data_IF_296723555826
#
_entry.id   IF_296723555826
#
_cell.length_a   1.000
_cell.length_b   1.000
_cell.length_c   1.000
_cell.angle_alpha   90.00
_cell.angle_beta   90.00
_cell.angle_gamma   90.00
#
_symmetry.space_group_name_H-M   'P 1'
#
loop_
_entity.id
_entity.type
_entity.pdbx_description
1 polymer ?
#
# COMPACT_ATOMS: atom_id res chain seq x y z
N UNK A 1 58.35 20.36 -2.46
CA UNK A 1 57.72 21.10 -3.85
C UNK A 1 56.65 20.32 -4.46
N UNK A 2 55.27 21.13 -4.57
CA UNK A 2 54.72 22.05 -5.20
C UNK A 2 55.13 21.86 -6.77
N UNK A 3 54.20 22.18 -7.62
CA UNK A 3 52.86 22.95 -7.62
C UNK A 3 52.00 22.73 -8.79
N UNK A 4 50.69 22.74 -8.49
CA UNK A 4 49.16 22.81 -9.01
C UNK A 4 49.33 23.77 -9.75
N UNK A 5 48.96 23.73 -11.58
CA UNK A 5 48.71 24.69 -11.73
C UNK A 5 46.96 24.60 -12.29
N UNK A 6 46.44 26.05 -12.76
CA UNK A 6 45.30 26.30 -11.92
C UNK A 6 44.82 27.28 -13.18
N UNK A 7 43.26 27.30 -13.53
CA UNK A 7 42.92 28.44 -14.23
C UNK A 7 42.54 28.16 -15.65
N UNK A 8 41.52 28.52 -16.55
CA UNK A 8 40.44 28.69 -16.07
C UNK A 8 39.11 28.42 -17.16
N UNK A 9 37.93 27.96 -16.95
CA UNK A 9 36.25 28.85 -16.43
C UNK A 9 35.92 28.82 -17.57
N UNK A 10 34.60 27.55 -17.63
CA UNK A 10 33.27 28.05 -18.10
C UNK A 10 33.03 26.63 -17.72
N UNK A 11 31.65 26.12 -16.87
CA UNK A 11 30.68 27.25 -16.53
C UNK A 11 29.41 26.80 -16.50
N UNK A 12 28.72 25.12 -16.37
CA UNK A 12 27.83 24.41 -16.79
C UNK A 12 27.17 23.42 -15.22
N UNK A 13 26.29 24.20 -14.38
CA UNK A 13 25.93 24.04 -13.47
C UNK A 13 24.55 23.13 -13.84
N UNK A 14 24.77 21.69 -13.20
CA UNK A 14 23.60 20.44 -14.08
C UNK A 14 22.25 21.29 -13.09
N UNK A 15 21.38 21.68 -14.14
CA UNK A 15 19.97 22.08 -13.59
C UNK A 15 19.21 20.71 -13.95
N UNK A 16 18.81 20.02 -12.96
CA UNK A 16 18.31 18.36 -12.83
C UNK A 16 16.99 19.36 -12.04
N UNK A 17 15.68 19.74 -12.95
CA UNK A 17 14.77 20.16 -12.96
C UNK A 17 13.71 18.85 -12.63
N UNK A 18 13.05 18.83 -11.40
CA UNK A 18 12.30 18.47 -10.50
C UNK A 18 10.75 17.91 -11.68
N UNK A 19 10.63 17.07 -12.30
CA UNK A 19 9.17 17.17 -13.08
C UNK A 19 8.57 16.34 -12.52
N UNK A 20 7.97 17.16 -11.15
CA UNK A 20 6.64 17.13 -10.75
C UNK A 20 5.86 18.03 -11.38
N UNK A 21 4.20 17.81 -11.83
CA UNK A 21 3.23 18.59 -12.32
C UNK A 21 3.99 18.59 -13.97
N UNK A 22 3.42 18.28 -14.34
CA UNK A 22 2.80 18.82 -15.92
C UNK A 22 1.22 18.75 -15.66
N UNK A 23 1.10 20.28 -15.13
CA UNK A 23 -0.12 20.97 -15.40
C UNK A 23 -0.60 20.69 -16.93
N UNK A 24 -1.63 20.41 -17.24
CA UNK A 24 -2.04 20.33 -18.55
C UNK A 24 -3.95 19.49 -18.24
N UNK A 25 -4.34 19.29 -17.12
CA UNK A 25 -5.50 18.85 -17.30
C UNK A 25 -6.69 19.21 -15.93
N UNK A 26 -6.24 20.40 -15.32
CA UNK A 26 -6.99 21.12 -14.36
C UNK A 26 -7.42 22.45 -15.34
N UNK A 27 -8.11 22.56 -16.50
CA UNK A 27 -8.60 24.28 -16.62
C UNK A 27 -9.76 23.97 -17.78
N UNK A 28 -10.92 23.18 -17.10
CA UNK A 28 -12.41 24.15 -17.54
C UNK A 28 -13.21 23.83 -16.26
N UNK A 29 -13.20 24.90 -15.64
CA UNK A 29 -14.52 25.26 -14.80
C UNK A 29 -14.98 26.29 -15.89
N UNK A 30 -16.18 25.44 -16.53
CA UNK A 30 -17.56 26.81 -16.49
C UNK A 30 -18.83 25.65 -16.63
N UNK A 31 -19.84 27.13 -16.68
CA UNK A 31 -21.40 26.23 -15.44
C UNK A 31 -22.34 26.53 -16.98
N UNK A 32 -23.28 25.45 -15.97
CA UNK A 32 -25.22 25.77 -16.20
C UNK A 32 -25.46 25.20 -17.50
N UNK A 33 -26.02 23.82 -18.27
CA UNK A 33 -27.16 24.12 -17.93
C UNK A 33 -28.47 23.00 -17.81
N UNK A 34 -29.37 23.13 -16.47
CA UNK A 34 -30.30 22.16 -16.85
C UNK A 34 -30.80 21.72 -18.15
N UNK A 35 -31.55 20.26 -18.34
CA UNK A 35 -32.36 20.24 -19.08
C UNK A 35 -32.88 18.50 -18.62
N UNK A 36 -34.23 18.60 -17.86
CA UNK A 36 -34.72 17.93 -17.78
C UNK A 36 -35.32 16.80 -18.32
N UNK A 37 -35.28 14.82 -18.38
CA UNK A 37 -35.40 14.41 -19.52
C UNK A 37 -36.15 13.55 -18.25
N UNK A 38 -37.90 12.68 -18.42
CA UNK A 38 -38.29 12.78 -17.95
C UNK A 38 -38.50 11.01 -18.62
N UNK A 39 -38.60 9.75 -18.38
CA UNK A 39 -39.08 8.79 -18.90
C UNK A 39 -38.55 7.48 -18.06
N UNK A 40 -38.55 6.32 -17.43
CA UNK A 40 -40.01 5.78 -17.17
C UNK A 40 -39.99 4.63 -16.25
N UNK A 41 -41.00 4.21 -14.83
CA UNK A 41 -40.70 3.28 -14.66
C UNK A 41 -40.92 1.63 -15.10
N UNK A 42 -40.76 0.79 -14.59
CA UNK A 42 -40.95 -0.59 -14.72
C UNK A 42 -40.53 -1.32 -13.76
N UNK A 43 -40.83 -2.54 -13.34
CA UNK A 43 -41.11 -2.35 -11.92
C UNK A 43 -40.03 -3.57 -10.70
N UNK A 44 -39.49 -2.87 -9.54
CA UNK A 44 -39.08 -4.02 -8.40
C UNK A 44 -39.69 -5.33 -8.61
N UNK A 45 -39.10 -6.98 -8.61
CA UNK A 45 -39.54 -7.20 -7.23
C UNK A 45 -37.88 -7.96 -5.98
N UNK A 46 -38.04 -8.52 -5.14
CA UNK A 46 -38.01 -7.97 -3.75
C UNK A 46 -36.27 -8.57 -2.96
N UNK A 47 -36.89 -7.51 -1.75
CA UNK A 47 -35.74 -7.73 -0.94
C UNK A 47 -36.04 -8.87 -0.34
N UNK A 48 -35.08 -10.53 -0.13
CA UNK A 48 -34.86 -11.20 0.68
C UNK A 48 -33.16 -11.58 1.78
N UNK A 49 -33.32 -11.30 2.59
CA UNK A 49 -31.70 -10.87 3.43
C UNK A 49 -32.29 -12.73 3.82
N UNK A 50 -31.54 -13.47 3.72
CA UNK A 50 -31.01 -14.91 4.86
C UNK A 50 -30.05 -15.35 5.13
N UNK A 51 -29.86 -15.29 6.37
CA UNK A 51 -27.72 -16.06 6.81
C UNK A 51 -28.19 -17.53 7.28
N UNK A 52 -28.20 -18.22 6.93
CA UNK A 52 -28.13 -19.21 7.08
C UNK A 52 -27.27 -20.74 6.19
N UNK A 53 -26.24 -20.44 6.24
CA UNK A 53 -25.40 -21.74 5.61
C UNK A 53 -24.10 -21.33 5.07
N UNK A 54 -23.12 -22.19 6.24
CA UNK A 54 -21.85 -21.79 6.09
C UNK A 54 -21.27 -22.75 4.70
N UNK A 55 -21.60 -22.63 3.69
CA UNK A 55 -20.87 -23.13 2.69
C UNK A 55 -21.49 -22.59 0.94
N UNK A 56 -20.58 -22.03 0.89
CA UNK A 56 -20.32 -21.09 -0.68
C UNK A 56 -19.64 -22.17 -1.66
N UNK A 57 -20.46 -23.24 -2.23
CA UNK A 57 -19.99 -23.54 -3.69
C UNK A 57 -19.67 -22.22 -4.74
N UNK A 58 -19.18 -22.00 -5.57
CA UNK A 58 -18.70 -21.15 -6.75
C UNK A 58 -20.08 -20.89 -7.02
N UNK A 59 -20.73 -19.62 -7.25
CA UNK A 59 -22.12 -19.65 -7.88
C UNK A 59 -22.06 -20.36 -9.48
N UNK A 60 -22.91 -21.50 -9.30
CA UNK A 60 -23.34 -21.72 -11.15
C UNK A 60 -23.77 -20.86 -11.82
N UNK A 61 -23.77 -19.74 -11.75
CA UNK A 61 -24.08 -18.39 -12.74
C UNK A 61 -23.28 -17.71 -13.07
N UNK A 62 -21.89 -17.59 -12.81
CA UNK A 62 -20.91 -17.49 -13.61
C UNK A 62 -20.65 -18.24 -15.02
N UNK A 63 -21.56 -18.54 -15.49
CA UNK A 63 -21.11 -18.26 -17.08
C UNK A 63 -21.71 -16.46 -17.51
N UNK A 64 -20.63 -15.94 -16.86
CA UNK A 64 -20.09 -14.78 -17.77
C UNK A 64 -19.95 -15.33 -18.92
N UNK A 65 -20.66 -14.89 -19.85
CA UNK A 65 -20.27 -14.97 -21.32
C UNK A 65 -18.92 -14.95 -21.77
N UNK A 66 -17.75 -15.37 -21.07
CA UNK A 66 -16.13 -15.71 -21.36
C UNK A 66 -16.20 -16.45 -22.93
N UNK A 67 -16.37 -15.20 -23.69
CA UNK A 67 -16.22 -16.44 -25.22
C UNK A 67 -14.80 -16.74 -24.98
N UNK A 68 -14.56 -17.77 -24.20
CA UNK A 68 -13.21 -18.84 -24.56
C UNK A 68 -13.46 -20.26 -24.44
N UNK A 69 -13.43 -21.37 -25.12
CA UNK A 69 -14.04 -22.34 -24.75
C UNK A 69 -12.81 -23.15 -23.75
N UNK A 70 -13.43 -23.86 -22.82
CA UNK A 70 -12.53 -24.32 -21.18
C UNK A 70 -12.16 -25.90 -21.71
N UNK A 71 -10.71 -25.56 -22.84
CA UNK A 71 -10.26 -27.06 -23.29
C UNK A 71 -9.41 -27.41 -22.04
N UNK A 72 -10.32 -28.95 -22.03
CA UNK A 72 -9.86 -29.87 -21.00
C UNK A 72 -8.74 -30.51 -21.57
N UNK A 73 -7.43 -29.95 -20.09
CA UNK A 73 -6.39 -31.05 -20.70
C UNK A 73 -5.61 -31.52 -19.54
N UNK A 74 -5.75 -32.28 -19.19
CA UNK A 74 -4.89 -33.25 -17.76
C UNK A 74 -4.98 -32.55 -16.53
N UNK A 75 -6.20 -32.57 -16.18
CA UNK A 75 -6.46 -32.23 -14.32
C UNK A 75 -6.69 -30.53 -14.37
N UNK A 76 -5.91 -30.03 -15.06
CA UNK A 76 -6.02 -28.12 -15.07
C UNK A 76 -7.25 -27.52 -15.78
N UNK A 77 -7.96 -26.86 -15.42
CA UNK A 77 -9.02 -25.68 -16.17
C UNK A 77 -8.29 -24.81 -16.78
N UNK A 78 -8.23 -24.75 -18.08
CA UNK A 78 -7.37 -23.81 -18.47
C UNK A 78 -8.16 -23.04 -18.82
N UNK A 79 -8.26 -21.41 -19.07
CA UNK A 79 -8.70 -19.99 -19.60
C UNK A 79 -8.30 -19.41 -20.19
N UNK A 80 -8.42 -19.07 -21.89
CA UNK A 80 -7.64 -17.73 -22.30
C UNK A 80 -8.51 -16.72 -21.97
N UNK A 81 -8.44 -15.23 -21.47
CA UNK A 81 -8.32 -14.13 -21.34
C UNK A 81 -7.76 -13.10 -22.11
N UNK A 82 -8.82 -12.45 -22.86
CA UNK A 82 -8.07 -11.19 -24.40
C UNK A 82 -7.60 -10.40 -23.28
N UNK A 83 -7.84 -9.51 -22.43
CA UNK A 83 -7.93 -8.32 -21.65
C UNK A 83 -6.84 -8.73 -21.23
N UNK A 84 -6.47 -7.46 -19.47
CA UNK A 84 -5.53 -7.84 -18.64
C UNK A 84 -5.50 -8.64 -17.44
N UNK A 85 -5.03 -9.41 -16.90
CA UNK A 85 -4.93 -10.38 -15.54
C UNK A 85 -4.26 -9.65 -14.66
N UNK A 86 -5.21 -9.14 -13.31
CA UNK A 86 -4.94 -8.22 -12.63
C UNK A 86 -4.58 -9.06 -11.39
N UNK A 87 -3.07 -9.28 -10.55
CA UNK A 87 -3.36 -10.00 -9.30
C UNK A 87 -3.28 -9.07 -8.10
N UNK A 88 -4.52 -9.28 -7.42
CA UNK A 88 -4.68 -8.36 -6.39
C UNK A 88 -5.82 -7.57 -6.33
N UNK A 89 -7.17 -7.71 -5.22
CA UNK A 89 -8.22 -6.63 -5.52
C UNK A 89 -8.06 -6.11 -4.05
N UNK A 90 -6.38 -5.37 -3.75
CA UNK A 90 -6.17 -4.17 -2.66
C UNK A 90 -6.43 -3.09 -3.47
N UNK A 91 -6.40 -1.31 -3.18
CA UNK A 91 -6.61 -0.33 -3.67
C UNK A 91 -6.02 -0.05 -5.33
N UNK A 92 -4.62 -0.85 -5.04
CA UNK A 92 -4.05 -0.36 -6.35
C UNK A 92 -5.10 -1.55 -7.48
N UNK A 93 -5.55 -2.36 -7.43
CA UNK A 93 -5.90 -3.48 -8.70
C UNK A 93 -7.43 -2.66 -9.15
N UNK A 94 -8.03 -2.18 -7.62
CA UNK A 94 -9.37 -1.73 -8.06
C UNK A 94 -9.32 -0.63 -8.74
N UNK A 95 -8.24 0.44 -8.37
CA UNK A 95 -7.76 1.10 -9.42
C UNK A 95 -7.68 1.04 -10.49
N UNK A 96 -6.83 0.49 -11.19
CA UNK A 96 -6.27 -0.10 -12.33
C UNK A 96 -8.15 -0.70 -13.28
N UNK A 97 -8.50 -1.56 -12.63
CA UNK A 97 -9.32 -2.03 -13.32
C UNK A 97 -10.45 -1.08 -13.61
N UNK A 98 -10.97 0.11 -12.81
CA UNK A 98 -11.29 0.91 -13.09
C UNK A 98 -11.20 2.01 -14.15
N UNK A 99 -9.95 2.55 -13.95
CA UNK A 99 -9.05 3.23 -15.41
C UNK A 99 -9.42 2.23 -16.68
N UNK A 100 -9.22 0.73 -16.37
CA UNK A 100 -9.39 0.03 -17.43
C UNK A 100 -10.70 0.17 -18.40
N UNK A 101 -11.96 -0.13 -16.85
CA UNK A 101 -12.96 -0.22 -17.65
C UNK A 101 -13.56 1.70 -18.28
N UNK A 102 -13.52 2.58 -17.66
CA UNK A 102 -13.10 3.71 -18.28
C UNK A 102 -12.50 4.27 -19.75
N UNK A 103 -11.23 3.43 -20.06
CA UNK A 103 -10.73 3.21 -21.47
C UNK A 103 -11.79 1.67 -22.45
N UNK A 104 -12.70 1.28 -21.77
CA UNK A 104 -13.01 0.39 -22.70
C UNK A 104 -12.46 -1.11 -22.80
N UNK A 105 -11.36 -1.63 -21.60
CA UNK A 105 -10.78 -2.55 -21.88
C UNK A 105 -11.27 -3.84 -20.73
N UNK A 106 -11.31 -4.64 -21.57
CA UNK A 106 -11.98 -5.77 -20.41
C UNK A 106 -10.77 -6.45 -19.28
N UNK A 107 -11.13 -6.44 -18.07
CA UNK A 107 -9.72 -6.98 -17.03
C UNK A 107 -10.72 -7.85 -16.01
N UNK A 108 -9.75 -8.99 -15.63
CA UNK A 108 -10.19 -9.23 -14.57
C UNK A 108 -9.38 -9.63 -13.69
N UNK A 109 -9.96 -9.48 -11.96
CA UNK A 109 -8.67 -9.28 -11.02
C UNK A 109 -9.17 -10.89 -10.69
N UNK A 110 -7.86 -11.39 -10.10
CA UNK A 110 -7.68 -12.44 -9.37
C UNK A 110 -7.60 -12.59 -7.97
N UNK A 111 -8.27 -12.74 -6.93
CA UNK A 111 -7.84 -12.22 -5.36
C UNK A 111 -7.56 -13.68 -4.37
N UNK A 112 -6.59 -13.73 -3.91
CA UNK A 112 -6.44 -14.56 -2.77
C UNK A 112 -8.24 -15.10 -1.87
N UNK A 113 -7.87 -13.75 -1.32
CA UNK A 113 -8.88 -13.67 0.22
C UNK A 113 -10.16 -13.74 -0.73
N UNK A 114 -11.14 -14.13 0.29
CA UNK A 114 -12.40 -14.07 0.12
C UNK A 114 -13.21 -12.48 -0.13
N UNK A 115 -12.54 -11.71 0.22
CA UNK A 115 -13.42 -10.35 0.10
C UNK A 115 -11.97 -8.90 -0.46
N UNK A 116 -12.46 -8.11 -0.97
CA UNK A 116 -11.96 -6.91 -1.32
C UNK A 116 -11.09 -6.50 -0.29
N UNK A 117 -9.52 -5.35 -0.86
CA UNK A 117 -8.69 -5.07 0.00
C UNK A 117 -8.75 -5.48 1.56
N UNK A 118 -8.52 -6.93 1.29
CA UNK A 118 -8.30 -8.24 2.59
C UNK A 118 -7.38 -7.68 3.78
N UNK A 119 -6.31 -6.56 3.12
CA UNK A 119 -4.98 -5.87 4.06
C UNK A 119 -5.97 -5.67 5.36
N UNK A 120 -6.60 -4.65 4.54
CA UNK A 120 -7.65 -2.98 5.35
C UNK A 120 -8.53 -3.98 6.74
N UNK A 121 -9.26 -4.90 5.39
CA UNK A 121 -10.25 -5.61 6.36
C UNK A 121 -9.98 -6.99 7.60
N UNK A 122 -9.29 -7.49 6.76
CA UNK A 122 -8.33 -8.61 7.75
C UNK A 122 -7.53 -8.72 8.58
N UNK A 123 -6.57 -7.45 8.02
CA UNK A 123 -4.93 -7.21 8.92
C UNK A 123 -4.39 -6.16 9.09
N UNK A 124 -5.60 -5.63 9.91
CA UNK A 124 -5.30 -3.62 10.41
C UNK A 124 -6.42 -3.93 11.37
N UNK A 125 -6.30 -3.18 12.47
CA UNK A 125 -6.10 -2.58 13.82
C UNK A 125 -7.83 -1.59 13.54
N UNK A 126 -8.28 -1.56 14.35
CA UNK A 126 -9.71 -0.97 14.38
C UNK A 126 -9.80 0.30 14.33
N UNK A 127 -9.00 1.23 15.34
CA UNK A 127 -9.26 2.42 15.65
C UNK A 127 -8.28 3.32 14.25
N UNK A 128 -7.55 2.64 13.48
CA UNK A 128 -7.04 2.88 12.30
C UNK A 128 -7.50 4.22 11.50
N UNK A 129 -6.85 5.08 11.19
CA UNK A 129 -7.49 6.24 10.72
C UNK A 129 -6.30 6.51 9.81
N UNK A 130 -6.87 6.92 8.55
CA UNK A 130 -5.78 7.63 7.49
C UNK A 130 -5.07 8.64 7.99
N UNK A 131 -3.45 8.43 7.71
CA UNK A 131 -2.60 8.86 8.49
C UNK A 131 -2.62 10.36 7.16
N UNK A 132 -3.26 10.23 6.08
CA UNK A 132 -2.76 11.77 4.95
C UNK A 132 -4.55 12.36 4.93
N UNK A 133 -4.90 13.38 4.66
CA UNK A 133 -5.63 14.03 4.06
C UNK A 133 -6.90 12.87 3.19
N UNK A 134 -7.89 12.91 2.68
CA UNK A 134 -8.90 12.02 2.33
C UNK A 134 -8.62 12.30 0.46
N UNK A 135 -7.96 14.06 0.16
CA UNK A 135 -7.69 14.02 -1.11
C UNK A 135 -6.83 13.53 -1.96
N UNK A 136 -5.74 13.36 -1.10
CA UNK A 136 -4.31 12.69 -1.29
C UNK A 136 -4.34 11.02 -1.43
N UNK A 137 -5.83 10.69 -0.82
CA UNK A 137 -6.22 8.83 -0.62
C UNK A 137 -7.32 8.58 -1.55
N UNK A 138 -7.21 9.00 -2.95
CA UNK A 138 -8.62 8.89 -3.82
C UNK A 138 -8.09 8.20 -4.95
N UNK A 139 -9.10 7.05 -5.00
CA UNK A 139 -8.59 5.88 -5.74
C UNK A 139 -9.38 7.09 -7.08
N UNK A 140 -8.40 6.74 -8.33
CA UNK A 140 -9.12 7.39 -9.85
C UNK A 140 -10.44 7.25 -10.32
N UNK A 141 -10.64 8.35 -10.73
CA UNK A 141 -11.88 8.62 -11.53
C UNK A 141 -13.00 8.85 -10.20
N UNK A 142 -12.62 8.97 -8.69
CA UNK A 142 -14.11 8.79 -7.87
C UNK A 142 -13.20 9.37 -6.42
N UNK A 143 -13.81 10.62 -5.96
CA UNK A 143 -13.36 11.13 -4.77
C UNK A 143 -14.20 10.39 -3.74
N UNK A 144 -13.50 11.00 -2.15
CA UNK A 144 -14.38 10.74 -1.57
C UNK A 144 -15.83 11.42 -1.07
N UNK A 145 -16.54 10.56 -0.36
CA UNK A 145 -17.92 11.51 0.08
C UNK A 145 -17.17 12.54 0.56
N UNK A 146 -18.32 14.03 -0.11
CA UNK A 146 -17.59 15.67 1.32
C UNK A 146 -17.61 15.27 2.52
N UNK A 147 -18.68 14.55 2.98
CA UNK A 147 -19.26 14.54 4.64
C UNK A 147 -18.25 13.67 5.29
N UNK A 148 -17.30 12.85 4.56
CA UNK A 148 -16.40 12.21 5.31
C UNK A 148 -15.06 13.17 6.21
N UNK A 149 -14.42 12.43 7.26
CA UNK A 149 -13.87 14.18 7.69
C UNK A 149 -12.32 14.02 7.02
N UNK A 150 -11.25 14.89 7.31
CA UNK A 150 -10.38 14.91 6.34
C UNK A 150 -9.19 14.00 6.46
N UNK A 151 -9.17 12.87 7.74
CA UNK A 151 -9.17 11.82 7.77
C UNK A 151 -10.21 10.69 8.14
N UNK A 152 -10.46 10.21 6.78
CA UNK A 152 -11.21 8.80 7.20
C UNK A 152 -11.23 7.81 7.99
N UNK A 153 -11.61 7.34 8.44
CA UNK A 153 -11.24 5.68 9.26
C UNK A 153 -11.44 4.51 8.61
N UNK A 154 -10.49 3.70 9.44
CA UNK A 154 -10.78 2.38 8.80
C UNK A 154 -12.36 2.25 7.88
N UNK A 155 -13.40 2.46 8.94
CA UNK A 155 -14.44 1.92 7.73
C UNK A 155 -14.96 2.70 6.92
N UNK A 156 -14.79 4.20 7.30
CA UNK A 156 -15.00 4.77 5.91
C UNK A 156 -14.27 4.41 4.88
N UNK A 157 -12.97 4.50 5.12
CA UNK A 157 -11.93 3.79 4.03
C UNK A 157 -12.76 3.17 3.37
N UNK A 158 -13.03 1.46 3.91
CA UNK A 158 -13.41 0.42 3.34
C UNK A 158 -14.65 0.89 3.09
N UNK A 159 -16.07 1.34 3.45
CA UNK A 159 -17.06 2.08 2.76
C UNK A 159 -16.82 2.44 1.40
N UNK A 160 -15.97 3.22 1.49
CA UNK A 160 -15.52 3.95 -0.10
C UNK A 160 -15.39 2.92 -1.02
N UNK A 161 -14.32 1.98 -0.49
CA UNK A 161 -13.93 0.93 -1.79
C UNK A 161 -15.07 0.25 -1.87
N UNK A 162 -15.82 -0.30 -1.39
CA UNK A 162 -17.42 -0.85 -1.00
C UNK A 162 -17.80 -0.50 -2.36
N UNK A 163 -18.42 0.94 -2.63
CA UNK A 163 -19.28 2.19 -3.24
C UNK A 163 -18.20 2.03 -4.67
N UNK A 164 -17.05 1.89 -4.57
CA UNK A 164 -16.04 2.04 -5.63
C UNK A 164 -16.04 1.18 -6.54
N UNK A 165 -16.15 -0.02 -6.22
CA UNK A 165 -16.78 -1.55 -7.08
C UNK A 165 -17.90 -1.57 -7.09
N UNK A 166 -18.54 -0.96 -6.99
CA UNK A 166 -20.35 -0.74 -7.68
C UNK A 166 -20.29 0.21 -8.48
N UNK A 167 -19.96 0.91 -8.19
CA UNK A 167 -19.80 1.60 -9.18
C UNK A 167 -18.83 1.72 -10.66
N UNK A 168 -18.19 1.35 -10.46
CA UNK A 168 -17.17 0.64 -11.61
C UNK A 168 -17.61 -0.63 -11.54
N UNK A 169 -18.60 -1.15 -11.36
CA UNK A 169 -19.08 -2.76 -11.68
C UNK A 169 -18.15 -3.79 -11.72
N UNK A 170 -17.06 -3.45 -10.91
CA UNK A 170 -15.71 -4.49 -10.92
C UNK A 170 -16.07 -5.74 -10.06
N UNK A 171 -15.84 -6.79 -10.71
CA UNK A 171 -15.82 -8.28 -10.44
C UNK A 171 -14.79 -8.91 -9.87
N UNK A 172 -13.93 -9.12 -8.79
CA UNK A 172 -12.73 -10.15 -8.58
C UNK A 172 -13.32 -11.37 -8.73
N UNK A 173 -12.31 -12.20 -9.12
CA UNK A 173 -12.61 -13.69 -8.77
C UNK A 173 -11.84 -13.58 -7.58
N UNK A 174 -12.79 -14.27 -6.56
CA UNK A 174 -11.87 -14.38 -5.06
C UNK A 174 -11.52 -15.99 -4.97
N UNK A 175 -10.87 -16.34 -3.81
CA UNK A 175 -10.18 -17.48 -3.84
C UNK A 175 -9.15 -17.92 -4.41
N UNK A 176 -8.60 -16.99 -5.67
CA UNK A 176 -8.19 -17.49 -6.51
C UNK A 176 -6.57 -17.25 -6.12
N UNK A 177 -5.85 -17.73 -5.25
CA UNK A 177 -4.00 -17.65 -4.99
C UNK A 177 -3.07 -17.90 -6.27
N UNK A 178 -2.87 -16.68 -6.66
CA UNK A 178 -1.89 -17.22 -8.10
C UNK A 178 -0.59 -17.62 -7.22
N UNK A 179 -0.30 -19.24 -7.34
CA UNK A 179 1.19 -19.62 -7.13
C UNK A 179 2.03 -19.59 -7.92
N UNK A 180 1.80 -19.44 -9.29
CA UNK A 180 3.16 -19.13 -10.21
C UNK A 180 2.44 -18.59 -11.56
N UNK A 181 3.25 -17.42 -11.79
CA UNK A 181 2.64 -17.09 -13.21
C UNK A 181 4.06 -16.62 -13.92
N UNK A 182 4.01 -17.45 -15.35
CA UNK A 182 5.14 -17.10 -16.04
C UNK A 182 4.75 -16.91 -17.54
N UNK A 183 5.82 -15.93 -18.14
CA UNK A 183 6.30 -15.41 -19.66
C UNK A 183 6.31 -17.16 -20.52
N UNK A 184 5.40 -17.66 -21.37
CA UNK A 184 5.92 -18.88 -22.68
C UNK A 184 5.96 -18.01 -23.77
N UNK A 185 7.30 -17.63 -24.24
CA UNK A 185 7.99 -17.23 -25.65
C UNK A 185 7.22 -18.08 -26.70
N UNK A 186 6.96 -19.45 -26.57
CA UNK A 186 6.37 -19.95 -27.42
C UNK A 186 5.27 -19.75 -28.18
N UNK A 187 4.12 -19.01 -27.40
CA UNK A 187 3.00 -18.56 -27.44
C UNK A 187 2.57 -16.91 -27.27
N UNK A 188 3.76 -16.46 -26.51
CA UNK A 188 3.89 -15.14 -26.29
C UNK A 188 2.51 -14.30 -25.79
N UNK A 189 2.30 -15.18 -24.56
CA UNK A 189 1.39 -15.18 -23.64
C UNK A 189 1.93 -15.47 -21.89
N UNK A 190 1.36 -14.32 -20.82
CA UNK A 190 1.52 -15.19 -19.70
C UNK A 190 1.06 -16.87 -19.44
N UNK A 191 1.30 -17.58 -18.67
CA UNK A 191 0.52 -18.51 -18.00
C UNK A 191 0.64 -18.28 -16.72
N UNK A 192 -0.65 -18.15 -16.00
CA UNK A 192 -0.87 -18.44 -14.17
C UNK A 192 -1.62 -19.46 -13.58
N UNK A 193 -0.71 -19.70 -12.95
CA UNK A 193 -1.39 -21.11 -12.44
C UNK A 193 -2.50 -20.16 -10.81
N UNK A 194 -3.65 -20.29 -10.79
CA UNK A 194 -4.40 -19.85 -9.73
C UNK A 194 -5.23 -20.46 -8.86
N UNK A 195 -5.46 -20.90 -7.63
CA UNK A 195 -6.31 -21.19 -7.30
C UNK A 195 -5.64 -22.80 -6.72
N UNK A 196 -6.70 -23.86 -6.75
CA UNK A 196 -6.19 -25.36 -6.68
C UNK A 196 -5.47 -26.05 -7.89
N UNK A 197 -6.41 -25.63 -9.36
CA UNK A 197 -6.49 -26.42 -10.71
C UNK A 197 -6.44 -25.24 -11.48
N UNK A 198 -6.70 -24.50 -11.70
CA UNK A 198 -6.79 -23.40 -12.86
C UNK A 198 -5.48 -22.74 -13.40
N UNK A 199 -5.48 -22.49 -14.78
CA UNK A 199 -4.36 -21.88 -15.31
C UNK A 199 -5.19 -20.37 -16.06
N UNK A 200 -4.89 -19.40 -15.78
CA UNK A 200 -5.21 -18.73 -16.68
C UNK A 200 -3.97 -17.89 -17.94
N UNK A 201 -4.49 -18.12 -19.69
CA UNK A 201 -3.32 -17.32 -20.38
C UNK A 201 -3.93 -16.11 -20.76
N UNK A 202 -3.18 -15.28 -20.96
CA UNK A 202 -3.31 -13.63 -21.17
C UNK A 202 -2.00 -12.97 -21.49
N UNK A 203 -1.89 -11.75 -22.14
CA UNK A 203 -1.23 -11.38 -23.05
C UNK A 203 -0.59 -10.17 -21.61
N UNK A 204 -1.54 -10.10 -21.22
CA UNK A 204 -0.99 -8.84 -20.19
C UNK A 204 -1.22 -9.12 -18.78
N UNK A 205 -0.25 -8.92 -18.08
CA UNK A 205 -0.11 -9.13 -16.60
C UNK A 205 0.04 -7.94 -15.75
N UNK A 206 -0.82 -7.57 -14.71
CA UNK A 206 -0.94 -6.50 -13.80
C UNK A 206 -0.40 -7.48 -12.22
N UNK A 207 0.62 -6.28 -12.07
CA UNK A 207 0.89 -7.03 -10.70
C UNK A 207 0.30 -6.05 -9.71
N UNK A 208 -0.71 -5.80 -8.85
CA UNK A 208 -1.45 -5.16 -8.04
C UNK A 208 -1.43 -5.92 -6.49
N UNK A 209 -0.37 -6.91 -6.27
CA UNK A 209 -0.72 -7.44 -4.72
C UNK A 209 0.02 -6.50 -3.38
N UNK A 210 1.06 -4.98 -4.10
CA UNK A 210 1.09 -3.84 -3.65
C UNK A 210 2.60 -4.48 -2.40
N UNK A 211 3.43 -3.34 -2.04
CA UNK A 211 4.56 -3.41 -1.02
C UNK A 211 4.64 -4.02 0.35
N UNK A 212 3.55 -4.36 0.91
CA UNK A 212 2.91 -4.74 1.99
C UNK A 212 2.66 -5.77 2.03
N UNK A 213 2.47 -6.74 1.83
CA UNK A 213 1.54 -8.56 1.37
C UNK A 213 2.21 -9.57 2.15
N UNK A 214 3.20 -9.24 3.37
CA UNK A 214 3.60 -10.49 4.31
C UNK A 214 4.13 -9.29 5.31
N UNK A 215 3.67 -10.19 6.43
CA UNK A 215 4.81 -9.43 7.81
C UNK A 215 5.98 -10.20 7.71
N UNK A 216 6.50 -8.49 8.36
CA UNK A 216 8.44 -9.47 8.34
C UNK A 216 8.52 -9.66 9.89
N UNK A 217 8.54 -11.04 9.92
CA UNK A 217 9.27 -11.50 11.26
C UNK A 217 10.20 -11.82 11.52
N UNK A 218 11.54 -11.02 12.03
CA UNK A 218 12.59 -11.16 12.78
C UNK A 218 13.19 -12.78 13.12
N UNK A 219 14.18 -13.04 12.97
CA UNK A 219 14.89 -13.73 13.68
C UNK A 219 15.72 -13.51 15.16
N UNK A 220 15.06 -13.88 15.92
CA UNK A 220 15.70 -13.22 17.25
C UNK A 220 16.21 -14.64 18.40
N UNK A 221 17.38 -14.47 18.12
CA UNK A 221 17.81 -15.89 19.15
C UNK A 221 16.56 -15.83 20.71
N UNK A 222 16.45 -16.74 20.94
CA UNK A 222 15.58 -17.67 21.80
C UNK A 222 14.01 -17.42 22.07
N UNK A 223 13.65 -16.75 20.59
CA UNK A 223 11.98 -16.28 20.30
C UNK A 223 11.13 -17.42 20.22
N UNK A 224 11.38 -18.62 20.18
CA UNK A 224 10.61 -19.49 20.07
C UNK A 224 10.46 -20.45 21.47
N UNK A 225 11.62 -20.04 22.39
CA UNK A 225 11.63 -19.94 24.04
C UNK A 225 10.40 -19.46 24.77
N UNK A 226 10.35 -17.95 24.19
CA UNK A 226 9.17 -17.16 24.96
C UNK A 226 7.82 -18.19 24.81
N UNK A 227 7.66 -17.61 26.34
CA UNK A 227 6.42 -18.35 26.81
C UNK A 227 4.65 -18.09 26.56
N UNK A 228 4.93 -16.37 26.95
CA UNK A 228 4.28 -15.40 26.39
C UNK A 228 3.63 -15.28 24.98
N UNK A 229 2.86 -14.41 25.28
CA UNK A 229 2.14 -14.19 23.78
C UNK A 229 2.95 -13.33 22.85
N UNK A 230 3.26 -14.28 21.23
CA UNK A 230 4.05 -13.52 20.71
C UNK A 230 3.02 -12.55 18.97
N UNK A 231 2.96 -11.99 19.08
CA UNK A 231 2.25 -11.76 17.37
C UNK A 231 2.78 -10.25 16.25
N UNK A 232 2.60 -10.63 15.46
CA UNK A 232 3.06 -9.21 14.20
C UNK A 232 1.89 -8.20 14.53
N UNK A 233 1.83 -7.10 14.30
CA UNK A 233 0.99 -6.23 14.11
C UNK A 233 -0.06 -6.44 13.19
N UNK A 234 0.15 -7.85 12.28
CA UNK A 234 -1.09 -8.00 11.11
C UNK A 234 -2.27 -8.23 12.08
N UNK A 235 -1.64 -9.10 12.97
CA UNK A 235 -2.76 -9.78 14.04
C UNK A 235 -3.31 -9.30 15.32
N UNK A 236 -3.13 -7.78 15.22
CA UNK A 236 -3.40 -6.77 16.58
C UNK A 236 -4.64 -6.25 16.14
N UNK A 237 -5.77 -6.64 16.77
CA UNK A 237 -7.09 -5.58 16.64
C UNK A 237 -7.27 -4.83 17.77
N UNK A 238 -6.99 -4.38 18.65
CA UNK A 238 -7.67 -3.65 19.91
C UNK A 238 -6.89 -3.29 20.72
N UNK A 239 -6.50 -2.12 21.34
CA UNK A 239 -5.97 -1.78 22.72
C UNK A 239 -6.62 -2.73 24.10
N UNK A 240 -7.91 -2.83 23.72
CA UNK A 240 -8.69 -3.62 25.36
C UNK A 240 -8.13 -5.21 25.39
N UNK A 241 -7.81 -5.62 24.29
CA UNK A 241 -7.36 -7.12 24.87
C UNK A 241 -5.98 -7.13 25.15
N UNK A 242 -5.47 -6.13 25.24
CA UNK A 242 -4.18 -6.50 26.39
C UNK A 242 -4.29 -5.96 27.83
N UNK A 243 -5.44 -5.33 28.57
CA UNK A 243 -5.44 -4.45 29.18
C UNK A 243 -4.55 -4.80 30.84
N UNK A 244 -3.80 -4.43 31.00
CA UNK A 244 -3.11 -4.65 32.13
C UNK A 244 -2.07 -5.27 32.58
N UNK A 245 -1.76 -5.65 30.87
CA UNK A 245 -0.68 -6.71 30.27
C UNK A 245 0.78 -5.66 30.56
N UNK A 246 1.99 -6.20 30.12
CA UNK A 246 3.21 -5.85 30.33
C UNK A 246 3.21 -6.33 28.79
N UNK A 247 3.15 -5.32 28.18
CA UNK A 247 3.31 -5.33 26.16
C UNK A 247 4.42 -4.54 25.72
N UNK A 248 5.42 -5.74 25.36
CA UNK A 248 6.58 -5.04 24.68
C UNK A 248 6.11 -4.85 22.88
N UNK A 249 6.08 -3.66 22.36
CA UNK A 249 6.44 -3.23 20.92
C UNK A 249 7.45 -3.09 20.20
N UNK A 250 8.16 -4.23 19.09
CA UNK A 250 8.89 -4.07 18.48
C UNK A 250 9.32 -3.15 17.49
N UNK A 251 9.56 -2.24 17.64
CA UNK A 251 9.91 -1.44 16.81
C UNK A 251 8.44 0.38 16.43
N UNK A 252 9.43 1.17 15.90
CA UNK A 252 8.86 2.60 16.45
C UNK A 252 8.29 2.93 15.02
N UNK A 253 8.02 2.55 14.11
CA UNK A 253 7.30 3.63 13.15
C UNK A 253 6.02 3.55 13.31
N UNK A 254 5.25 3.70 12.03
CA UNK A 254 3.95 4.23 12.24
C UNK A 254 2.35 3.12 12.65
N UNK A 255 3.19 1.91 12.30
CA UNK A 255 2.27 0.51 13.23
C UNK A 255 2.94 1.14 14.93
N UNK A 256 3.72 0.90 14.95
CA UNK A 256 4.88 0.92 16.49
C UNK A 256 3.81 2.02 17.48
N UNK A 257 4.17 2.90 16.56
CA UNK A 257 3.25 4.37 17.69
C UNK A 257 1.79 4.30 17.83
N UNK A 258 1.59 3.98 16.89
CA UNK A 258 -0.07 3.81 17.09
C UNK A 258 -0.87 2.51 17.78
N UNK A 259 0.42 1.48 17.68
CA UNK A 259 -0.23 0.34 18.88
C UNK A 259 0.21 0.45 20.22
N UNK A 260 1.67 1.47 20.30
CA UNK A 260 1.58 1.87 22.07
C UNK A 260 0.67 2.54 22.51
N UNK A 261 0.20 3.79 21.27
CA UNK A 261 -0.97 4.36 21.85
C UNK A 261 -2.13 3.91 22.52
N UNK A 262 -2.74 3.32 21.48
CA UNK A 262 -4.11 2.40 21.93
C UNK A 262 -4.23 1.48 23.63
N UNK A 263 -2.67 0.53 23.09
CA UNK A 263 -2.50 0.24 24.30
C UNK A 263 -2.54 1.10 25.48
N UNK A 264 -1.57 2.06 25.87
CA UNK A 264 -1.60 3.05 26.82
C UNK A 264 -3.24 3.37 27.02
N UNK A 265 -4.03 3.98 26.21
CA UNK A 265 -5.03 4.35 26.36
C UNK A 265 -5.95 3.49 26.59
N UNK A 266 -6.03 1.69 26.50
CA UNK A 266 -6.76 1.01 27.44
C UNK A 266 -5.53 0.42 28.31
N UNK A 267 -5.48 0.84 29.16
CA UNK A 267 -4.57 0.34 30.39
C UNK A 267 -3.62 -0.29 30.37
N UNK A 268 -3.08 -0.91 29.33
CA UNK A 268 -1.93 -1.75 29.07
C UNK A 268 -0.66 -1.31 29.57
N UNK A 269 0.48 -1.76 30.28
CA UNK A 269 1.98 -1.16 30.47
C UNK A 269 2.50 -1.11 29.13
N UNK A 270 2.85 -0.21 28.23
CA UNK A 270 2.95 -0.34 26.83
C UNK A 270 4.95 0.24 27.42
N UNK A 271 5.73 -1.07 26.66
CA UNK A 271 7.50 -0.39 26.30
C UNK A 271 7.45 -0.43 24.78
N UNK A 272 8.17 0.49 24.37
CA UNK A 272 8.79 0.25 22.75
C UNK A 272 10.17 0.54 22.77
N UNK A 273 10.69 -1.32 21.59
CA UNK A 273 11.79 -0.82 21.22
C UNK A 273 12.18 0.19 20.26
N UNK A 274 13.07 0.75 20.14
CA UNK A 274 13.65 1.55 19.20
C UNK A 274 14.86 1.53 19.10
N UNK A 275 15.98 0.70 18.03
CA UNK A 275 16.90 0.41 17.59
C UNK A 275 17.44 1.44 16.60
N UNK A 276 17.15 1.96 15.54
CA UNK A 276 17.24 3.14 14.73
C UNK A 276 16.85 4.35 14.95
N UNK A 277 17.61 5.37 14.31
CA UNK A 277 16.64 6.32 14.09
C UNK A 277 15.68 6.96 13.00
N UNK A 278 14.39 7.71 13.89
CA UNK A 278 13.50 7.94 13.09
C UNK A 278 13.34 9.77 12.72
N UNK A 279 12.25 10.14 12.06
CA UNK A 279 11.88 11.31 11.80
C UNK A 279 10.06 11.10 12.81
N UNK A 280 9.93 11.84 13.50
CA UNK A 280 8.44 12.36 14.59
C UNK A 280 8.42 13.26 13.90
N UNK A 281 7.75 13.98 12.83
CA UNK A 281 6.54 14.90 12.76
C UNK A 281 5.19 15.18 13.29
N UNK A 282 4.83 16.09 13.27
CA UNK A 282 3.67 16.27 14.34
C UNK A 282 2.18 15.29 12.56
N UNK A 283 1.31 15.48 12.74
CA UNK A 283 0.90 14.98 12.04
C UNK A 283 -0.21 16.84 11.22
N UNK A 284 -0.08 17.28 11.89
CA UNK A 284 -0.55 19.33 11.44
C UNK A 284 0.41 19.97 12.01
N UNK A 285 0.33 21.15 11.08
CA UNK A 285 1.36 21.98 11.82
C UNK A 285 0.33 23.69 11.42
N UNK A 286 -0.21 24.34 12.43
CA UNK A 286 -1.21 24.92 12.32
C UNK A 286 -2.53 25.18 11.35
N UNK A 287 -2.90 23.60 11.64
CA UNK A 287 -4.51 23.13 11.12
C UNK A 287 -3.65 22.78 9.58
N UNK A 288 -3.04 22.96 8.93
CA UNK A 288 -2.01 22.06 7.41
C UNK A 288 -1.89 20.96 7.75
N UNK A 289 -2.25 19.73 7.05
CA UNK A 289 -1.58 18.58 7.27
C UNK A 289 0.10 18.46 6.89
N UNK A 290 0.84 18.15 7.64
CA UNK A 290 2.70 17.96 7.56
C UNK A 290 2.83 17.52 6.13
N UNK A 291 1.55 16.27 5.72
CA UNK A 291 2.02 16.09 4.26
C UNK A 291 2.14 17.17 3.15
N UNK A 292 0.65 17.73 3.18
CA UNK A 292 0.12 18.52 2.29
C UNK A 292 1.33 20.00 2.13
N UNK A 293 1.46 20.52 3.44
CA UNK A 293 2.59 21.20 3.72
C UNK A 293 4.03 20.47 3.02
N UNK A 294 4.74 19.57 2.91
CA UNK A 294 5.52 19.11 2.56
C UNK A 294 5.79 19.24 1.08
N UNK A 295 4.14 18.71 0.21
CA UNK A 295 4.02 18.84 -1.38
C UNK A 295 3.81 20.59 -1.75
N UNK A 296 3.56 21.03 -0.78
CA UNK A 296 3.47 22.31 -1.32
C UNK A 296 5.12 22.94 -0.86
N UNK A 297 5.71 22.66 -0.46
CA UNK A 297 7.29 23.58 0.18
C UNK A 297 7.83 22.77 -0.99
N UNK A 298 7.92 21.94 -1.62
CA UNK A 298 8.64 21.03 -2.64
C UNK A 298 7.89 21.38 -4.10
N UNK A 299 6.92 22.15 -4.29
CA UNK A 299 6.88 22.92 -5.11
C UNK A 299 7.52 23.71 -6.01
N UNK A 300 8.18 24.54 -4.44
CA UNK A 300 9.19 25.74 -4.92
C UNK A 300 10.73 25.60 -4.22
N UNK A 301 10.90 24.86 -2.95
CA UNK A 301 11.80 24.72 -2.37
C UNK A 301 12.92 23.24 -2.85
N UNK A 302 14.40 23.23 -3.27
CA UNK A 302 14.71 22.25 -2.69
C UNK A 302 14.52 21.93 -1.86
N UNK A 303 14.36 19.92 -1.78
CA UNK A 303 14.40 19.09 -1.21
C UNK A 303 14.97 19.13 0.40
N UNK A 304 16.02 19.73 0.42
CA UNK A 304 16.75 20.17 1.77
C UNK A 304 16.46 21.32 2.52
N UNK A 305 16.01 22.41 1.19
CA UNK A 305 15.34 23.59 2.45
C UNK A 305 13.91 23.24 2.83
N UNK A 306 12.98 22.26 1.97
CA UNK A 306 11.87 21.87 2.63
C UNK A 306 11.83 21.13 3.79
N UNK A 307 13.32 20.30 4.19
CA UNK A 307 13.82 19.56 5.16
C UNK A 307 13.98 20.40 6.73
N UNK A 308 14.58 21.44 6.23
CA UNK A 308 15.19 22.06 7.01
C UNK A 308 13.63 22.95 7.91
N UNK A 309 13.13 23.15 7.14
CA UNK A 309 11.92 23.77 7.42
C UNK A 309 10.89 22.87 8.31
N UNK A 310 10.67 21.89 8.19
CA UNK A 310 9.54 21.03 8.02
C UNK A 310 10.41 20.78 9.72
N UNK A 311 11.90 20.37 9.91
CA UNK A 311 12.21 20.08 11.10
C UNK A 311 12.37 20.94 11.94
N UNK A 312 12.39 22.32 11.33
CA UNK A 312 12.09 23.77 12.53
C UNK A 312 10.77 23.51 13.25
N UNK A 313 9.80 23.19 12.12
CA UNK A 313 8.32 23.02 12.37
C UNK A 313 8.26 22.20 13.36
N UNK A 314 8.81 20.65 13.37
CA UNK A 314 8.20 19.74 13.81
C UNK A 314 9.61 20.00 15.42
N UNK A 315 10.48 20.53 15.49
CA UNK A 315 11.36 21.52 16.62
C UNK A 315 10.34 22.43 17.64
N UNK A 316 9.75 22.84 17.05
CA UNK A 316 8.67 24.33 17.58
C UNK A 316 7.52 23.28 18.33
N UNK A 317 7.23 22.57 17.47
CA UNK A 317 5.67 21.85 17.64
C UNK A 317 6.22 20.82 18.97
N UNK A 318 7.23 19.95 18.55
CA UNK A 318 7.09 18.55 19.25
C UNK A 318 8.40 18.66 20.17
N UNK A 319 9.06 19.74 20.44
CA UNK A 319 10.33 19.82 20.98
C UNK A 319 11.64 18.88 20.74
N UNK A 320 12.89 19.21 21.34
CA UNK A 320 13.77 17.85 21.49
C UNK A 320 13.08 16.31 21.85
N UNK A 321 12.97 14.91 20.96
CA UNK A 321 12.59 14.23 21.00
C UNK A 321 14.14 13.05 21.32
N UNK A 322 14.92 13.59 21.22
CA UNK A 322 16.27 13.02 21.51
C UNK A 322 16.15 12.52 23.03
N UNK A 323 16.02 13.70 24.20
CA UNK A 323 15.66 13.14 25.77
C UNK A 323 15.07 12.47 26.12
N UNK A 324 14.65 11.88 25.05
CA UNK A 324 13.39 11.00 25.17
C UNK A 324 13.79 9.42 24.25
N UNK A 325 15.22 9.41 24.14
CA UNK A 325 15.41 8.43 23.44
C UNK A 325 15.05 8.25 21.71
N UNK A 326 14.55 9.12 21.28
CA UNK A 326 13.67 8.94 19.35
C UNK A 326 14.82 10.27 19.15
N UNK A 327 15.74 9.41 18.64
CA UNK A 327 17.21 9.85 18.13
C UNK A 327 16.25 10.43 16.68
N UNK A 328 16.45 11.37 15.85
CA UNK A 328 16.90 11.74 14.35
C UNK A 328 17.60 11.54 13.42
N UNK A 329 17.42 10.87 12.51
CA UNK A 329 18.95 10.71 11.07
C UNK A 329 19.52 12.36 10.98
N UNK A 330 20.07 12.20 10.51
CA UNK A 330 20.92 13.27 9.82
C UNK A 330 20.48 13.82 8.71
N UNK A 331 20.13 12.80 7.86
CA UNK A 331 19.37 12.89 6.52
C UNK A 331 18.04 13.63 6.56
N UNK A 332 17.42 14.79 6.37
CA UNK A 332 16.24 14.99 6.36
C UNK A 332 14.99 14.11 5.97
N UNK A 333 13.51 14.24 6.57
CA UNK A 333 12.72 13.70 6.37
C UNK A 333 12.04 12.99 4.93
N UNK A 334 12.31 13.37 3.86
CA UNK A 334 12.22 13.58 2.77
C UNK A 334 12.67 13.39 1.83
N UNK A 335 14.53 13.87 2.15
CA UNK A 335 15.25 13.28 1.53
C UNK A 335 14.99 11.40 2.13
N UNK A 336 15.04 11.33 3.42
CA UNK A 336 15.31 10.00 3.81
C UNK A 336 13.90 9.18 3.01
N UNK A 337 12.89 10.32 2.65
CA UNK A 337 12.30 8.77 2.13
C UNK A 337 12.49 8.53 1.06
N UNK A 338 12.88 9.63 -0.12
CA UNK A 338 13.20 9.49 -1.35
C UNK A 338 14.31 8.41 -1.61
N UNK A 339 15.66 8.25 -0.48
CA UNK A 339 16.83 7.73 -0.61
C UNK A 339 16.30 6.10 -0.32
N UNK A 340 15.61 6.06 0.85
CA UNK A 340 15.06 4.66 1.69
C UNK A 340 14.12 3.82 1.33
N UNK A 341 12.86 4.86 0.97
CA UNK A 341 11.59 4.88 1.23
C UNK A 341 11.35 4.57 2.68
N UNK A 342 12.06 5.29 3.65
CA UNK A 342 11.32 5.13 5.07
C UNK A 342 10.77 6.18 5.42
N UNK A 343 9.55 6.23 5.63
CA UNK A 343 8.69 7.77 5.79
C UNK A 343 8.75 8.09 7.54
N UNK A 344 8.97 9.06 7.37
CA UNK A 344 8.46 9.72 9.35
C UNK A 344 6.99 9.26 9.65
N UNK A 345 7.44 9.65 10.80
CA UNK A 345 5.85 8.93 11.66
C UNK A 345 5.34 10.82 11.74
N UNK A 346 3.97 10.27 11.08
CA UNK A 346 2.68 11.55 11.84
C UNK A 346 2.86 11.12 13.11
N UNK A 347 3.07 11.96 14.23
CA UNK A 347 2.77 11.75 15.37
C UNK A 347 1.06 11.76 15.72
N UNK A 348 0.46 11.10 16.86
CA UNK A 348 -0.98 11.70 16.68
C UNK A 348 -1.11 11.66 18.33
N UNK A 349 0.41 11.89 18.88
CA UNK A 349 -0.31 11.80 20.60
C UNK A 349 0.57 10.61 21.49
N UNK A 350 1.25 10.05 20.96
CA UNK A 350 2.25 8.48 21.44
C UNK A 350 3.21 9.48 22.13
N UNK A 351 4.00 10.07 20.79
CA UNK A 351 5.10 11.10 21.62
C UNK A 351 4.85 11.76 22.88
N UNK A 352 3.38 11.87 23.15
CA UNK A 352 2.88 12.65 24.44
C UNK A 352 2.73 11.97 25.03
N UNK A 353 2.86 10.86 25.07
CA UNK A 353 2.29 9.40 26.31
C UNK A 353 4.03 9.48 26.56
N UNK A 354 4.72 9.04 25.62
CA UNK A 354 6.56 8.76 25.95
C UNK A 354 6.98 10.15 26.98
N UNK A 355 6.36 11.57 26.74
CA UNK A 355 6.94 12.45 27.65
C UNK A 355 6.28 11.78 28.31
N UNK A 356 5.28 12.45 28.96
CA UNK A 356 4.95 11.28 30.23
C UNK A 356 5.75 10.17 30.91
N UNK A 357 6.15 9.51 30.20
CA UNK A 357 6.20 8.12 30.68
C UNK A 357 5.81 6.70 30.88
N UNK A 358 4.22 7.18 30.29
CA UNK A 358 3.24 6.03 30.54
C UNK A 358 3.62 5.15 28.72
N UNK A 359 4.54 5.55 28.01
CA UNK A 359 5.10 4.58 27.31
C UNK A 359 6.53 4.63 27.35
N UNK A 360 7.61 3.41 27.82
CA UNK A 360 8.98 3.33 28.07
C UNK A 360 9.39 3.26 26.58
N UNK A 361 10.43 3.56 26.79
CA UNK A 361 11.16 3.67 25.04
C UNK A 361 12.37 3.00 25.72
N UNK A 362 12.43 1.62 24.84
CA UNK A 362 13.84 0.73 25.55
C UNK A 362 14.65 0.25 24.30
N UNK A 363 15.99 0.13 24.51
CA UNK A 363 16.42 -0.10 23.22
C UNK A 363 16.50 -1.50 22.96
N UNK A 364 17.20 -1.81 21.58
CA UNK A 364 17.46 -3.37 20.91
C UNK A 364 17.22 -4.41 22.18
N UNK A 365 16.70 -5.59 21.47
CA UNK A 365 16.48 -7.11 21.87
C UNK A 365 17.95 -7.34 21.66
N UNK A 366 18.13 -8.20 22.49
CA UNK A 366 19.53 -9.18 21.96
C UNK A 366 19.16 -10.28 22.25
N UNK A 367 18.31 -10.86 22.71
CA UNK A 367 17.72 -12.19 22.75
C UNK A 367 16.38 -12.28 23.64
N UNK A 368 15.54 -13.30 23.37
CA UNK A 368 13.94 -13.40 24.41
C UNK A 368 15.11 -14.19 24.93
N UNK A 369 13.66 -14.46 26.40
CA UNK A 369 13.97 -15.34 27.58
C UNK A 369 12.60 -15.90 27.71
N UNK A 370 12.48 -17.23 28.80
CA UNK A 370 10.98 -17.54 28.65
C UNK A 370 9.82 -17.03 28.61
N UNK A 371 10.31 -15.38 30.28
CA UNK A 371 9.11 -14.51 30.65
C UNK A 371 9.23 -13.03 29.86
N UNK A 372 10.16 -12.92 28.87
CA UNK A 372 10.69 -11.66 28.86
C UNK A 372 11.68 -11.35 27.63
N UNK A 373 12.32 -10.67 27.51
CA UNK A 373 13.81 -9.97 27.08
C UNK A 373 15.23 -9.90 27.53
N UNK A 374 15.92 -10.11 26.99
CA UNK A 374 17.15 -9.31 26.91
C UNK A 374 17.53 -8.02 26.54
N UNK A 375 17.72 -6.69 26.41
CA UNK A 375 18.11 -5.83 25.58
C UNK A 375 20.04 -5.57 25.50
N UNK A 376 19.99 -5.36 24.68
CA UNK A 376 21.36 -4.88 24.18
C UNK A 376 22.57 -3.94 25.08
N UNK A 377 21.82 -3.50 26.13
CA UNK A 377 22.51 -2.79 27.15
C UNK A 377 22.49 -4.10 28.69
N UNK A 378 21.88 -5.37 28.09
CA UNK A 378 22.35 -6.21 29.03
C UNK A 378 20.93 -6.27 30.31
N UNK A 379 20.23 -5.25 30.49
CA UNK A 379 18.74 -5.34 31.01
C UNK A 379 17.98 -6.16 30.56
N UNK A 380 17.60 -7.01 31.88
CA UNK A 380 16.52 -7.75 31.29
C UNK A 380 15.22 -7.50 32.15
N UNK A 381 13.62 -7.32 31.17
CA UNK A 381 12.47 -7.19 31.60
C UNK A 381 11.69 -8.22 30.98
N UNK A 382 10.82 -8.54 31.98
CA UNK A 382 9.91 -9.35 31.52
C UNK A 382 8.31 -8.68 31.08
N UNK A 383 7.74 -9.75 29.94
CA UNK A 383 6.14 -9.06 29.02
C UNK A 383 5.52 -9.99 29.11
N UNK A 384 4.50 -10.07 28.92
CA UNK A 384 3.10 -11.12 29.31
C UNK A 384 3.17 -11.06 27.79
N UNK A 385 3.23 -9.95 26.84
CA UNK A 385 3.18 -9.68 25.18
C UNK A 385 3.87 -9.07 24.82
N UNK A 386 4.31 -9.91 23.33
CA UNK A 386 5.51 -9.12 22.62
C UNK A 386 4.61 -9.13 21.21
N UNK A 387 4.77 -7.74 20.84
CA UNK A 387 3.98 -7.22 19.23
C UNK A 387 5.05 -6.92 18.33
N UNK A 388 5.20 -7.53 17.81
CA UNK A 388 6.18 -7.18 16.11
C UNK A 388 5.39 -6.38 15.11
N UNK A 389 6.20 -5.06 15.56
CA UNK A 389 5.58 -3.66 14.59
C UNK A 389 7.04 -3.69 13.50
N UNK A 390 7.33 -4.90 12.95
CA UNK A 390 8.70 -5.07 12.31
C UNK A 390 8.54 -4.96 10.78
N UNK A 391 7.15 -4.57 10.03
CA UNK A 391 6.87 -3.92 9.06
C UNK A 391 6.28 -5.22 8.45
N UNK A 392 6.49 -5.13 7.13
CA UNK A 392 6.14 -6.09 5.66
C UNK A 392 6.90 -5.77 4.80
N UNK A 393 6.57 -6.76 3.50
CA UNK A 393 7.70 -7.06 2.76
C UNK A 393 6.66 -7.80 1.50
N UNK A 394 7.09 -7.52 -0.14
CA UNK A 394 6.36 -7.46 -0.96
C UNK A 394 6.53 -9.02 -0.90
N UNK A 395 5.90 -9.72 -1.78
CA UNK A 395 5.61 -11.64 -2.64
C UNK A 395 5.85 -11.87 -3.66
N UNK A 396 5.91 -10.53 -4.33
CA UNK A 396 5.97 -10.61 -5.81
C UNK A 396 7.10 -12.05 -6.44
N UNK A 397 8.21 -11.93 -5.23
CA UNK A 397 9.17 -13.30 -6.11
C UNK A 397 8.76 -14.42 -5.57
N UNK A 398 7.80 -14.90 -4.98
CA UNK A 398 7.61 -16.16 -4.33
C UNK A 398 6.68 -16.95 -5.82
N UNK A 399 5.98 -16.11 -6.40
CA UNK A 399 5.05 -16.40 -7.29
C UNK A 399 5.21 -16.08 -9.20
N UNK A 400 5.75 -14.96 -9.15
CA UNK A 400 6.33 -14.30 -10.60
C UNK A 400 7.57 -14.71 -10.58
N UNK A 401 7.22 -15.93 -11.46
CA UNK A 401 8.84 -16.58 -12.67
C UNK A 401 9.49 -15.30 -13.82
N UNK A 402 10.29 -13.98 -12.76
CA UNK A 402 10.78 -12.90 -13.74
C UNK A 402 11.92 -12.23 -12.91
N UNK A 403 12.56 -11.61 -13.80
CA UNK A 403 13.99 -11.44 -12.84
C UNK A 403 14.18 -10.35 -13.17
N UNK A 404 13.98 -9.67 -14.79
CA UNK A 404 14.70 -7.90 -14.80
C UNK A 404 14.06 -7.40 -14.20
N UNK A 405 12.54 -7.55 -13.74
CA UNK A 405 11.75 -5.66 -13.79
C UNK A 405 11.77 -5.85 -11.99
N UNK A 406 11.30 -7.19 -11.31
CA UNK A 406 11.08 -6.99 -10.15
C UNK A 406 12.65 -7.31 -9.18
N UNK A 407 13.19 -6.56 -8.70
CA UNK A 407 14.05 -6.76 -7.45
C UNK A 407 14.02 -8.04 -6.68
N UNK A 408 15.08 -9.16 -6.99
CA UNK A 408 14.70 -10.65 -6.13
C UNK A 408 15.02 -10.77 -4.47
N UNK A 409 15.73 -9.53 -4.18
CA UNK A 409 16.12 -9.44 -2.35
C UNK A 409 14.85 -8.59 -1.60
N UNK A 410 13.78 -7.38 -2.62
CA UNK A 410 12.78 -6.59 -2.07
C UNK A 410 12.24 -6.60 -2.64
N UNK A 411 11.41 -7.33 -3.60
CA UNK A 411 10.06 -7.83 -4.49
C UNK A 411 9.59 -6.13 -4.93
N UNK A 412 10.41 -5.41 -5.33
CA UNK A 412 9.95 -3.83 -5.67
C UNK A 412 10.19 -4.08 -7.38
N UNK A 413 9.85 -3.04 -8.25
CA UNK A 413 10.34 -3.18 -9.85
C UNK A 413 11.74 -2.24 -9.55
N UNK A 414 12.75 -2.72 -10.65
CA UNK A 414 14.09 -1.83 -10.49
C UNK A 414 14.25 -0.85 -11.17
N UNK A 415 13.47 -0.02 -11.89
CA UNK A 415 13.29 1.23 -11.91
C UNK A 415 12.65 1.74 -11.22
N UNK A 416 13.25 3.01 -10.55
CA UNK A 416 12.54 3.88 -9.53
C UNK A 416 10.99 4.84 -10.13
N UNK A 417 10.21 5.00 -9.23
CA UNK A 417 8.66 6.15 -9.76
C UNK A 417 9.93 7.23 -10.28
N UNK A 418 9.33 7.67 -11.47
CA UNK A 418 7.42 7.45 -11.96
C UNK A 418 7.78 6.35 -13.19
N UNK A 419 8.72 5.91 -13.52
CA UNK A 419 9.18 5.07 -14.59
C UNK A 419 8.86 3.66 -13.86
N UNK A 420 8.13 3.23 -12.89
CA UNK A 420 8.32 1.65 -12.11
C UNK A 420 7.56 0.63 -12.21
N UNK A 421 6.63 1.51 -13.36
CA UNK A 421 5.33 0.57 -13.47
C UNK A 421 5.21 -0.23 -15.04
N UNK A 422 5.98 -0.04 -15.51
CA UNK A 422 6.50 -0.95 -17.23
C UNK A 422 7.04 -1.85 -17.51
N UNK A 423 7.21 -3.05 -17.34
CA UNK A 423 8.05 -4.02 -17.47
C UNK A 423 8.20 -4.83 -18.69
N UNK A 424 8.87 -5.55 -19.59
CA UNK A 424 8.90 -6.61 -20.86
C UNK A 424 7.63 -7.28 -20.87
N UNK A 425 7.06 -7.63 -22.08
CA UNK A 425 6.12 -8.61 -22.39
C UNK A 425 4.72 -8.13 -21.88
N UNK A 426 4.36 -7.16 -22.14
CA UNK A 426 3.08 -6.94 -20.86
C UNK A 426 2.81 -7.14 -19.51
N UNK A 427 3.89 -7.03 -18.79
CA UNK A 427 3.94 -6.90 -17.72
C UNK A 427 4.02 -5.71 -17.32
N UNK A 428 3.15 -6.00 -16.23
CA UNK A 428 3.26 -3.92 -15.31
C UNK A 428 3.11 -4.07 -13.74
N UNK A 429 3.21 -2.82 -13.06
CA UNK A 429 3.42 -2.91 -11.52
C UNK A 429 2.13 -1.72 -11.22
N UNK A 430 1.19 -2.15 -10.54
CA UNK A 430 0.99 -1.02 -10.08
C UNK A 430 1.24 -1.16 -7.98
N UNK A 431 0.89 0.07 -7.42
CA UNK A 431 1.23 0.37 -6.19
C UNK A 431 2.94 -0.38 -4.91
N UNK A 432 3.11 -0.03 -6.09
CA UNK A 432 4.91 -0.31 -5.64
C UNK A 432 5.60 0.90 -5.37
N UNK A 433 4.87 2.45 -5.60
CA UNK A 433 5.63 3.24 -6.01
C UNK A 433 6.33 3.94 -4.78
N UNK A 434 5.90 3.72 -3.09
CA UNK A 434 6.23 4.19 -1.88
C UNK A 434 5.76 5.33 -1.74
N UNK A 435 4.77 5.85 -2.62
CA UNK A 435 3.82 6.74 -2.49
C UNK A 435 2.76 6.75 -2.38
N UNK A 436 2.36 5.83 -1.73
CA UNK A 436 0.65 5.30 -1.16
C UNK A 436 -0.46 5.13 -2.18
N UNK A 437 -1.31 5.70 -2.30
CA UNK A 437 -2.90 5.24 -2.47
C UNK A 437 -2.62 6.07 -4.15
N UNK A 438 -1.88 7.52 -4.19
CA UNK A 438 -1.37 8.26 -4.95
C UNK A 438 -0.60 8.12 -5.95
N UNK A 439 0.52 7.40 -5.45
CA UNK A 439 1.37 6.93 -6.44
C UNK A 439 0.58 5.74 -7.31
N UNK A 440 -0.08 4.63 -6.88
CA UNK A 440 -1.23 3.35 -7.40
C UNK A 440 -2.00 4.55 -7.83
N UNK A 441 -2.14 5.42 -8.03
CA UNK A 441 -3.26 6.18 -9.19
C UNK A 441 -2.69 6.63 -9.95
N UNK A 442 -1.57 7.19 -9.84
CA UNK A 442 -0.34 7.47 -11.12
C UNK A 442 -0.19 6.35 -12.11
N UNK A 443 0.16 5.32 -11.27
CA UNK A 443 0.69 4.13 -12.30
C UNK A 443 -0.82 3.61 -12.94
N UNK A 444 -2.00 3.44 -12.34
CA UNK A 444 -3.26 2.86 -13.01
C UNK A 444 -3.51 3.79 -14.46
N UNK A 445 -3.64 5.28 -14.38
CA UNK A 445 -4.11 5.57 -15.25
C UNK A 445 -2.81 5.42 -16.42
N UNK A 446 -1.41 5.20 -16.17
CA UNK A 446 -0.65 4.98 -17.30
C UNK A 446 -0.62 3.93 -17.91
N UNK A 447 -0.54 2.83 -17.02
CA UNK A 447 -0.90 1.38 -16.94
C UNK A 447 -1.96 1.32 -18.08
N UNK A 448 -3.82 1.73 -17.85
CA UNK A 448 -4.64 1.82 -18.99
C UNK A 448 -4.30 2.52 -19.98
N UNK A 449 -3.87 3.69 -19.63
CA UNK A 449 -3.41 4.42 -21.20
C UNK A 449 -2.53 3.44 -22.50
N UNK A 450 -1.41 2.92 -21.62
CA UNK A 450 -0.59 2.36 -22.87
C UNK A 450 -1.40 0.68 -22.82
N UNK A 451 -2.00 -0.15 -22.28
CA UNK A 451 -3.12 -1.11 -22.69
C UNK A 451 -4.18 -0.63 -23.61
N UNK A 452 -4.42 0.32 -23.28
CA UNK A 452 -5.99 0.55 -24.08
C UNK A 452 -5.05 1.39 -25.81
N UNK A 453 -3.96 1.60 -26.09
CA UNK A 453 -3.20 2.22 -27.04
C UNK A 453 -2.97 0.80 -27.57
N UNK A 454 -2.45 -0.52 -26.87
CA UNK A 454 -2.07 -1.90 -27.44
C UNK A 454 -3.17 -2.90 -27.76
N UNK A 455 -4.93 -2.31 -27.05
CA UNK A 455 -6.33 -2.79 -27.47
C UNK A 455 -6.39 -2.51 -28.60
N UNK A 456 -6.63 -1.12 -28.76
CA UNK A 456 -7.19 -0.33 -30.04
C UNK A 456 -6.50 -0.55 -31.04
N UNK A 457 -5.32 -0.71 -31.56
CA UNK A 457 -4.23 -0.90 -32.38
C UNK A 457 -4.77 -2.32 -33.35
N UNK A 458 -4.79 -3.34 -32.02
CA UNK A 458 -4.54 -4.73 -32.53
C UNK A 458 -6.43 -4.96 -32.27
N UNK A 459 -7.35 -4.47 -31.92
CA UNK A 459 -8.80 -4.92 -32.28
C UNK A 459 -9.21 -4.19 -33.80
N UNK A 460 -8.56 -2.94 -34.16
CA UNK A 460 -8.51 -2.54 -35.61
C UNK A 460 -8.13 -4.17 -36.32
N UNK A 461 -6.84 -4.78 -36.63
CA UNK A 461 -6.82 -5.67 -37.26
C UNK A 461 -7.30 -7.34 -36.83
N UNK A 462 -7.91 -7.27 -35.90
CA UNK A 462 -8.34 -8.62 -35.73
C UNK A 462 -9.71 -8.58 -37.19
N UNK A 463 -9.78 -9.08 -37.99
CA UNK A 463 -11.58 -9.80 -38.45
C UNK A 463 -11.91 -10.21 -37.24
N UNK A 464 -13.36 -9.94 -36.50
CA UNK A 464 -13.99 -10.44 -35.67
C UNK A 464 -15.19 -11.10 -36.21
N UNK A 465 -14.37 -12.68 -35.96
CA UNK A 465 -14.48 -13.51 -36.18
C UNK A 465 -13.89 -14.64 -35.33
N UNK A 466 -14.19 -14.92 -34.44
CA UNK A 466 -13.38 -16.17 -33.62
C UNK A 466 -14.82 -16.84 -32.83
#
# INVERSE_FOLDING_TARGET
>A
MLAYQWSSRSGMVNKTTVYLFSLDALSVTDSHHYQELKMERSPKPPMLWDLASGEQKPPSHLELKLHGEAIRSNNSKIIWFPGPLIIGAGPSGLAIAACLKEKGVPSLILEKESCIASSWRMRTYERLKLHLPKHFCELPLMPFPPDFPVYPTKQQFISYLDTYIKHFSIRPLFRMEVRKAEYDNNIDFWRINAGDDWEFISRWLIVATGENAEAMVPKITGMSEFKGRLLHTSCYKKGDDFRRERVLVVGCGNSGMEVCLDLCNNHAEASMVVRDKLHILPREVLGVSTFGLSVWLLRWLPVRVADCLLLLCARLILGDTEKHGLKRPKIGPLELKNSTGKTPVLDIGALSKIKSGHIKVVPGINRFLDKGVEFVDGRQEEFDTIILATGYRSNVTSWLKEEEFFCKKNGFPRTPFPNSWRGKNGLYATGFTRRGLLGASIDAHRIAEDIACQWNSKTKHLPMEL
#
